data_IF_261752182108
#
_entry.id   IF_261752182108
#
_cell.length_a   1.000
_cell.length_b   1.000
_cell.length_c   1.000
_cell.angle_alpha   90.00
_cell.angle_beta   90.00
_cell.angle_gamma   90.00
#
_symmetry.space_group_name_H-M   'P 1'
#
loop_
_entity.id
_entity.type
_entity.pdbx_description
1 polymer ?
#
# COMPACT_ATOMS: atom_id res chain seq x y z
N UNK A 1 -5.48 4.82 30.46
CA UNK A 1 -5.08 5.00 28.91
C UNK A 1 -5.24 6.49 28.56
N UNK A 2 -6.43 7.19 29.15
CA UNK A 2 -6.35 8.90 28.73
C UNK A 2 -4.98 9.71 29.75
N UNK A 3 -4.95 9.18 30.91
CA UNK A 3 -4.13 9.86 31.53
C UNK A 3 -2.66 9.49 31.26
N UNK A 4 -2.37 8.18 30.84
CA UNK A 4 -1.08 7.57 30.98
C UNK A 4 -0.63 8.63 29.64
N UNK A 5 -1.84 8.37 28.21
CA UNK A 5 -1.00 9.12 27.34
C UNK A 5 -1.22 10.27 27.47
N UNK A 6 -1.69 10.96 28.14
CA UNK A 6 -1.16 13.03 28.86
C UNK A 6 0.24 13.02 29.51
N UNK A 7 0.27 12.17 30.03
CA UNK A 7 1.55 12.14 31.26
C UNK A 7 2.60 11.55 30.10
N UNK A 8 2.84 10.69 28.78
CA UNK A 8 3.42 10.72 27.94
C UNK A 8 3.73 11.64 27.25
N UNK A 9 2.92 12.62 26.70
CA UNK A 9 2.61 13.86 25.73
C UNK A 9 3.47 15.18 26.79
N UNK A 10 3.35 15.07 27.29
CA UNK A 10 4.26 15.97 28.82
C UNK A 10 5.22 15.89 29.02
N UNK A 11 6.08 14.62 29.21
CA UNK A 11 7.25 13.83 29.25
C UNK A 11 8.14 14.32 27.62
N UNK A 12 7.40 13.89 26.96
CA UNK A 12 8.54 13.68 26.04
C UNK A 12 7.93 15.29 24.79
N UNK A 13 7.06 15.85 25.09
CA UNK A 13 6.82 17.38 24.56
C UNK A 13 6.30 17.17 22.81
N UNK A 14 6.20 15.67 22.85
CA UNK A 14 5.70 15.30 21.38
C UNK A 14 4.24 14.68 21.64
N UNK A 15 3.49 14.88 20.77
CA UNK A 15 1.54 14.85 20.72
C UNK A 15 1.76 12.96 20.46
N UNK A 16 1.15 12.26 21.74
CA UNK A 16 0.95 10.71 21.00
C UNK A 16 -0.20 10.44 20.40
N UNK A 17 0.03 9.41 19.18
CA UNK A 17 -0.74 9.56 18.16
C UNK A 17 -0.80 7.59 18.22
N UNK A 18 -2.69 7.28 17.51
CA UNK A 18 -2.07 5.96 17.51
C UNK A 18 -1.62 5.08 16.20
N UNK A 19 -1.75 6.44 15.23
CA UNK A 19 -0.96 6.04 14.03
C UNK A 19 -0.11 7.21 13.59
N UNK A 20 1.48 6.62 13.14
CA UNK A 20 1.95 7.35 12.63
C UNK A 20 2.40 7.29 10.94
N UNK A 21 2.69 7.96 10.26
CA UNK A 21 2.67 8.10 8.72
C UNK A 21 4.71 7.97 9.08
N UNK A 22 5.15 6.93 8.72
CA UNK A 22 6.98 7.38 7.96
C UNK A 22 7.41 7.19 6.88
N UNK A 23 8.09 7.19 6.18
CA UNK A 23 8.51 6.77 4.78
C UNK A 23 7.47 6.15 3.95
N UNK A 24 5.97 6.45 3.93
CA UNK A 24 5.17 6.41 3.43
C UNK A 24 4.36 5.28 3.79
N UNK A 25 4.70 4.70 5.22
CA UNK A 25 3.91 3.53 5.17
C UNK A 25 3.66 4.13 7.00
N UNK A 26 2.28 3.86 7.43
CA UNK A 26 1.49 3.96 8.34
C UNK A 26 1.89 2.64 9.31
N UNK A 27 2.09 2.84 10.54
CA UNK A 27 2.59 2.34 11.69
C UNK A 27 1.59 2.32 12.92
N UNK A 28 1.00 1.48 13.29
CA UNK A 28 -0.16 1.08 13.77
C UNK A 28 0.62 0.46 15.23
N UNK A 29 0.56 0.60 16.62
CA UNK A 29 0.29 -0.31 17.28
C UNK A 29 0.23 -1.65 17.66
N UNK A 30 -1.26 -2.02 16.79
CA UNK A 30 -1.64 -3.31 16.75
C UNK A 30 -1.35 -3.55 15.05
N UNK A 31 -0.74 -4.63 14.86
CA UNK A 31 -0.34 -5.47 13.75
C UNK A 31 -1.94 -5.59 12.75
N UNK A 32 -3.40 -6.07 13.31
CA UNK A 32 -4.27 -6.10 12.54
C UNK A 32 -4.54 -4.71 11.46
N UNK A 33 -4.20 -3.73 12.08
CA UNK A 33 -4.70 -2.71 10.95
C UNK A 33 -3.45 -2.63 10.04
N UNK A 34 -2.02 -2.83 10.38
CA UNK A 34 -1.44 -2.45 9.25
C UNK A 34 -1.54 -2.93 7.69
N UNK A 35 -1.95 -4.30 7.92
CA UNK A 35 -2.44 -4.86 6.57
C UNK A 35 -3.49 -3.47 5.46
N UNK A 36 -4.52 -3.55 6.28
CA UNK A 36 -5.62 -2.49 6.04
C UNK A 36 -5.33 -1.19 5.17
N UNK A 37 -4.29 -0.79 6.71
CA UNK A 37 -3.63 0.55 6.57
C UNK A 37 -2.56 1.23 5.34
N UNK A 38 -1.84 -0.08 4.65
CA UNK A 38 -1.35 -0.14 3.98
C UNK A 38 -1.57 -1.13 2.33
N UNK A 39 -1.49 -2.13 2.79
CA UNK A 39 -1.49 -3.01 1.72
C UNK A 39 -3.12 -3.25 0.48
N UNK A 40 -3.72 -2.80 1.57
CA UNK A 40 -5.25 -2.94 0.96
C UNK A 40 -5.43 -1.49 0.24
N UNK A 41 -5.06 -0.25 1.14
CA UNK A 41 -5.22 1.04 -0.02
C UNK A 41 -3.91 1.36 -0.83
N UNK A 42 -2.74 0.54 -0.88
CA UNK A 42 -1.90 0.66 -2.03
C UNK A 42 -2.81 -0.24 -3.21
N UNK A 43 -3.39 -1.32 -3.10
CA UNK A 43 -3.98 -2.26 -3.88
C UNK A 43 -5.05 -1.28 -4.93
N UNK A 44 -5.42 -0.30 -3.78
CA UNK A 44 -6.86 0.26 -4.09
C UNK A 44 -6.24 1.42 -5.22
N UNK A 45 -5.02 1.74 -4.62
CA UNK A 45 -4.38 3.29 -5.49
C UNK A 45 -4.12 2.76 -6.85
N UNK A 46 -3.10 1.49 -6.57
CA UNK A 46 -2.54 0.79 -7.96
C UNK A 46 -4.18 0.43 -9.30
N UNK A 47 -5.02 0.11 -8.73
CA UNK A 47 -6.18 -0.29 -9.57
C UNK A 47 -6.95 1.24 -9.93
N UNK A 48 -6.87 2.49 -9.38
CA UNK A 48 -7.52 3.80 -9.44
C UNK A 48 -6.09 4.66 -10.74
N UNK A 49 -4.61 4.52 -10.69
CA UNK A 49 -3.88 4.47 -11.50
C UNK A 49 -3.40 3.75 -12.44
N UNK A 50 -4.20 2.69 -12.39
CA UNK A 50 -4.11 1.78 -13.70
C UNK A 50 -5.50 2.20 -14.80
N UNK A 51 -6.24 2.44 -14.00
CA UNK A 51 -8.01 2.80 -14.50
C UNK A 51 -7.22 4.53 -15.64
N UNK A 52 -6.41 5.38 -15.20
CA UNK A 52 -6.43 6.57 -15.45
C UNK A 52 -5.06 5.87 -16.56
N UNK A 53 -4.23 5.33 -16.44
CA UNK A 53 -3.08 4.92 -16.94
C UNK A 53 -3.48 4.11 -18.74
N UNK A 54 -5.05 3.63 -18.82
CA UNK A 54 -5.44 2.98 -19.87
C UNK A 54 -6.05 3.69 -20.71
N UNK A 55 -6.35 4.87 -20.31
CA UNK A 55 -6.55 6.43 -21.57
C UNK A 55 -5.52 6.54 -22.24
N UNK A 56 -4.22 6.00 -22.13
CA UNK A 56 -2.50 7.00 -22.43
C UNK A 56 -2.84 5.60 -23.59
N UNK A 57 -3.39 4.82 -24.66
CA UNK A 57 -3.16 3.77 -25.64
C UNK A 57 -1.76 3.39 -25.21
N UNK A 58 -1.65 2.67 -24.44
CA UNK A 58 0.06 2.21 -24.25
C UNK A 58 -0.36 0.62 -25.88
N UNK A 59 0.77 0.61 -26.29
CA UNK A 59 1.00 -1.01 -26.63
C UNK A 59 1.24 -1.79 -25.66
N UNK A 60 0.90 -3.09 -26.16
CA UNK A 60 1.23 -3.96 -25.39
C UNK A 60 2.67 -4.34 -24.35
N UNK A 61 3.76 -3.94 -25.00
CA UNK A 61 4.82 -3.72 -24.39
C UNK A 61 4.94 -2.64 -23.35
N UNK A 62 4.53 -1.40 -23.74
CA UNK A 62 4.62 -0.24 -22.82
C UNK A 62 3.48 -0.67 -21.61
N UNK A 63 2.27 -1.05 -21.50
CA UNK A 63 1.52 -1.68 -20.65
C UNK A 63 2.22 -2.61 -19.71
N UNK A 64 2.84 -3.33 -20.01
CA UNK A 64 4.29 -4.68 -19.14
C UNK A 64 5.26 -3.82 -18.52
N UNK A 65 5.31 -2.59 -19.55
CA UNK A 65 6.36 -2.18 -19.01
C UNK A 65 5.79 -1.08 -17.61
N UNK A 66 4.86 -0.02 -18.11
CA UNK A 66 4.29 0.50 -17.34
C UNK A 66 3.98 -0.17 -15.36
N UNK A 67 2.97 -1.56 -15.63
CA UNK A 67 3.37 -2.41 -14.03
C UNK A 67 4.57 -2.97 -14.22
N UNK A 68 5.72 -3.30 -14.64
CA UNK A 68 6.58 -3.98 -14.18
C UNK A 68 7.87 -2.41 -12.81
N UNK A 69 7.71 -1.29 -14.14
CA UNK A 69 8.47 -0.46 -13.12
C UNK A 69 8.02 0.64 -12.46
N UNK A 70 6.30 0.91 -12.43
CA UNK A 70 5.30 1.36 -11.27
C UNK A 70 4.71 0.65 -10.20
N UNK A 71 4.04 -0.46 -10.69
CA UNK A 71 3.34 -1.33 -10.01
C UNK A 71 4.41 -2.40 -8.69
N UNK A 72 5.23 -2.67 -9.84
CA UNK A 72 5.92 -4.20 -8.69
C UNK A 72 7.17 -3.39 -7.59
N UNK A 73 7.64 -2.23 -7.44
CA UNK A 73 8.54 -1.85 -6.88
C UNK A 73 7.80 -1.23 -5.75
N UNK A 74 6.69 -0.66 -5.76
CA UNK A 74 5.74 -0.15 -4.82
C UNK A 74 5.10 -1.63 -3.96
N UNK A 75 5.15 -2.38 -4.68
CA UNK A 75 4.87 -3.76 -3.70
C UNK A 75 5.89 -4.57 -3.21
N UNK A 76 7.22 -4.27 -3.74
CA UNK A 76 8.28 -5.21 -3.07
C UNK A 76 8.78 -4.32 -1.98
N UNK A 77 8.70 -2.60 -1.71
CA UNK A 77 9.01 -2.36 -0.87
C UNK A 77 7.75 -2.08 0.20
N UNK A 78 6.61 -2.27 0.04
CA UNK A 78 5.85 -2.68 1.38
C UNK A 78 6.48 -4.47 2.05
N UNK A 79 6.55 -5.18 0.93
CA UNK A 79 7.04 -6.47 1.57
C UNK A 79 8.34 -6.39 2.09
N UNK A 80 9.38 -5.48 1.33
CA UNK A 80 10.45 -5.28 2.71
C UNK A 80 10.32 -4.69 4.01
N UNK A 81 9.37 -3.97 4.25
CA UNK A 81 9.21 -3.14 5.24
C UNK A 81 8.15 -2.99 6.77
N UNK A 82 7.46 -4.06 5.74
CA UNK A 82 6.14 -4.49 6.76
C UNK A 82 6.38 -6.08 6.99
N UNK A 83 6.83 -6.40 8.30
CA UNK A 83 6.79 -8.06 8.09
C UNK A 83 5.56 -8.62 8.85
N UNK A 84 4.58 -8.84 7.79
CA UNK A 84 3.45 -9.50 7.79
C UNK A 84 3.31 -10.50 6.64
N UNK A 85 2.46 -11.30 7.06
CA UNK A 85 2.26 -12.69 5.91
C UNK A 85 1.03 -12.12 5.11
N UNK A 86 1.18 -11.89 4.16
CA UNK A 86 0.19 -11.64 2.87
C UNK A 86 -0.31 -12.95 2.45
N UNK A 87 -1.62 -13.49 2.76
CA UNK A 87 -2.20 -14.61 2.00
C UNK A 87 -2.15 -14.81 0.05
N UNK A 88 -2.56 -15.86 -0.05
CA UNK A 88 -2.60 -15.68 -1.56
C UNK A 88 -3.99 -15.03 -2.13
N UNK A 89 -5.01 -15.11 -1.86
CA UNK A 89 -5.53 -13.88 -1.93
C UNK A 89 -5.41 -12.28 -2.55
N UNK A 90 -4.35 -12.00 -1.80
CA UNK A 90 -3.90 -10.64 -2.49
C UNK A 90 -3.21 -11.27 -3.52
N UNK A 91 -2.73 -11.82 -4.17
CA UNK A 91 -2.11 -11.86 -5.20
C UNK A 91 -2.44 -12.25 -5.97
N UNK A 92 -3.85 -12.97 -6.11
CA UNK A 92 -4.63 -13.79 -6.82
C UNK A 92 -5.70 -11.95 -7.44
N UNK A 93 -5.98 -11.16 -6.65
CA UNK A 93 -6.77 -9.87 -6.94
C UNK A 93 -5.78 -8.55 -7.81
N UNK A 94 -4.30 -8.73 -7.13
CA UNK A 94 -3.41 -8.09 -7.71
C UNK A 94 -3.11 -8.66 -9.05
N UNK A 95 -2.89 -9.83 -9.78
CA UNK A 95 -2.50 -10.47 -10.61
C UNK A 95 -4.43 -10.57 -11.68
N UNK A 96 -5.27 -10.19 -11.13
CA UNK A 96 -6.41 -9.53 -11.83
C UNK A 96 -6.40 -7.92 -12.58
N UNK A 97 -6.46 -7.31 -11.46
CA UNK A 97 -5.91 -6.30 -11.57
C UNK A 97 -5.07 -6.06 -12.63
N UNK A 98 -3.50 -6.18 -12.80
CA UNK A 98 -2.78 -6.66 -13.56
C UNK A 98 -2.67 -6.74 -15.25
N UNK A 99 -3.44 -7.89 -14.72
CA UNK A 99 -3.88 -8.59 -16.23
C UNK A 99 -5.17 -8.54 -16.85
N UNK A 100 -6.22 -7.08 -16.42
CA UNK A 100 -7.17 -6.13 -16.92
C UNK A 100 -6.37 -5.42 -17.45
N UNK A 101 -5.56 -4.55 -17.00
CA UNK A 101 -5.13 -3.31 -17.72
C UNK A 101 -3.71 -3.79 -18.91
N UNK A 102 -3.03 -5.10 -18.97
CA UNK A 102 -2.30 -5.24 -19.81
C UNK A 102 -3.11 -5.92 -21.19
N UNK A 103 -4.30 -6.70 -20.54
CA UNK A 103 -5.46 -6.92 -21.70
C UNK A 103 -6.22 -6.02 -22.49
N UNK A 104 -6.32 -5.11 -21.80
CA UNK A 104 -7.44 -4.17 -21.74
C UNK A 104 -9.14 -4.48 -21.83
N UNK A 105 -9.03 -5.80 -20.55
CA UNK A 105 -10.27 -6.51 -20.61
C UNK A 105 -10.56 -6.87 -18.99
#
# INVERSE_FOLDING_TARGET
>A
LKRQKKELEETLGIQVTNKVKYLGIYITPRCGTLKEDNYVKLKQKIATDLIKWEKLQLSLIGRISTIKMNVLPKILYLFQTIPIQVGKKFFDDLNKIALKFIWQG
#
